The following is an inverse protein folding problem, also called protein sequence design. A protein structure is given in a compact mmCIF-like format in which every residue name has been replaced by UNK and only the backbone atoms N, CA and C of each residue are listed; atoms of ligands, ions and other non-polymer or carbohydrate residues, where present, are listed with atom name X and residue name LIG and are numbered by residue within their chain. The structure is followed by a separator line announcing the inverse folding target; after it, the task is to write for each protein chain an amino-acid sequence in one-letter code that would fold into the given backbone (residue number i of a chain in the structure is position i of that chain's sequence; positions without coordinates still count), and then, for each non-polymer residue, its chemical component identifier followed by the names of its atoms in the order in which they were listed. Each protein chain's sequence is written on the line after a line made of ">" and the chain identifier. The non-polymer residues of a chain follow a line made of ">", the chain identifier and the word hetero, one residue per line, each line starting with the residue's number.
data_IF_027119264123
#
_entry.id   IF_027119264123
#
_cell.length_a   1.000
_cell.length_b   1.000
_cell.length_c   1.000
_cell.angle_alpha   90.00
_cell.angle_beta   90.00
_cell.angle_gamma   90.00
#
_symmetry.space_group_name_H-M   'P 1'
#
loop_
_entity.id
_entity.type
_entity.pdbx_description
1 polymer ?
#
# COMPACT_ATOMS: atom_id res chain seq x y z
N UNK A 1 -67.44 -2.66 -8.47
CA UNK A 1 -68.61 -2.52 -7.59
C UNK A 1 -68.16 -3.68 -6.09
N UNK A 2 -68.04 -3.90 -5.45
CA UNK A 2 -68.86 -4.57 -4.29
C UNK A 2 -67.48 -4.57 -3.17
N UNK A 3 -67.07 -4.51 -2.25
CA UNK A 3 -66.52 -4.31 -0.85
C UNK A 3 -66.63 -6.44 -0.46
N UNK A 4 -65.67 -6.04 0.69
CA UNK A 4 -66.00 -6.53 2.09
C UNK A 4 -64.65 -7.34 2.41
N UNK A 5 -63.53 -7.05 2.68
CA UNK A 5 -63.63 -7.13 4.39
C UNK A 5 -63.79 -7.73 5.41
N UNK A 6 -62.62 -8.30 6.35
CA UNK A 6 -63.00 -8.44 7.49
C UNK A 6 -61.51 -9.91 7.87
N UNK A 7 -60.76 -9.56 8.71
CA UNK A 7 -60.69 -9.40 10.60
C UNK A 7 -61.54 -10.93 10.79
N UNK A 8 -60.16 -11.23 12.09
CA UNK A 8 -60.61 -11.51 13.17
C UNK A 8 -59.34 -11.78 13.72
N UNK A 9 -58.58 -11.54 14.82
CA UNK A 9 -57.75 -12.36 15.96
C UNK A 9 -58.47 -12.66 16.74
N UNK A 10 -57.77 -13.12 18.07
CA UNK A 10 -57.83 -13.37 19.35
C UNK A 10 -57.61 -14.78 19.91
N UNK A 11 -56.87 -14.59 21.16
CA UNK A 11 -57.04 -15.48 22.12
C UNK A 11 -55.88 -16.82 22.57
N UNK A 12 -54.83 -16.24 23.49
CA UNK A 12 -53.93 -17.25 24.45
C UNK A 12 -55.11 -18.03 24.75
N UNK A 13 -55.02 -19.65 25.22
CA UNK A 13 -55.66 -19.81 26.00
C UNK A 13 -54.42 -20.61 27.12
N UNK A 14 -54.22 -20.70 28.70
CA UNK A 14 -53.62 -21.31 29.08
C UNK A 14 -54.74 -22.80 30.04
N UNK A 15 -54.33 -23.97 30.04
CA UNK A 15 -54.59 -24.79 31.43
C UNK A 15 -53.91 -26.16 31.84
N UNK A 16 -52.85 -26.06 32.37
CA UNK A 16 -52.67 -27.05 33.92
C UNK A 16 -52.92 -28.58 33.70
N UNK A 17 -51.48 -29.22 34.33
CA UNK A 17 -51.16 -29.90 35.62
C UNK A 17 -51.57 -31.36 35.25
N UNK A 18 -50.68 -32.15 35.60
CA UNK A 18 -50.31 -33.26 36.30
C UNK A 18 -49.63 -34.18 35.97
N UNK A 19 -48.09 -34.65 36.37
CA UNK A 19 -47.88 -35.82 37.31
C UNK A 19 -46.96 -37.25 36.37
N UNK A 20 -46.48 -37.56 36.49
CA UNK A 20 -45.31 -39.03 36.58
C UNK A 20 -45.27 -39.77 35.46
N UNK A 21 -44.30 -40.08 35.40
CA UNK A 21 -43.05 -40.95 36.20
C UNK A 21 -42.22 -41.48 34.94
N UNK A 22 -40.98 -41.59 35.60
CA UNK A 22 -40.00 -42.57 34.97
C UNK A 22 -38.56 -42.40 34.54
N UNK A 23 -37.62 -42.25 35.70
CA UNK A 23 -36.08 -43.14 35.56
C UNK A 23 -35.19 -42.03 34.67
N UNK A 24 -34.07 -41.57 35.40
CA UNK A 24 -32.78 -42.15 35.09
C UNK A 24 -31.58 -41.30 34.67
N UNK A 25 -31.53 -40.35 36.11
CA UNK A 25 -30.17 -39.74 36.48
C UNK A 25 -29.55 -38.66 35.33
N UNK A 26 -29.94 -37.56 35.46
CA UNK A 26 -29.08 -36.30 35.48
C UNK A 26 -27.91 -36.35 35.98
N UNK A 27 -26.72 -35.69 35.65
CA UNK A 27 -25.91 -34.35 35.92
C UNK A 27 -24.69 -35.04 37.20
N UNK A 28 -23.60 -34.93 36.44
CA UNK A 28 -22.53 -34.32 37.57
C UNK A 28 -21.12 -33.48 36.44
N UNK A 29 -21.06 -32.78 36.45
CA UNK A 29 -19.76 -32.03 35.83
C UNK A 29 -18.91 -32.27 36.19
N UNK A 30 -18.04 -32.49 34.72
CA UNK A 30 -16.24 -32.93 34.92
C UNK A 30 -15.63 -31.77 33.86
N UNK A 31 -15.44 -30.64 34.30
CA UNK A 31 -14.11 -30.10 33.33
C UNK A 31 -13.70 -30.63 32.09
N UNK A 32 -13.42 -30.30 31.24
CA UNK A 32 -12.41 -30.27 30.25
C UNK A 32 -12.29 -29.27 29.00
N UNK A 33 -11.52 -28.10 29.73
CA UNK A 33 -11.23 -27.25 28.59
C UNK A 33 -10.10 -27.30 27.69
N UNK A 34 -10.42 -27.83 26.89
CA UNK A 34 -9.52 -28.39 25.59
C UNK A 34 -9.21 -27.37 24.64
N UNK A 35 -8.59 -25.96 25.37
CA UNK A 35 -8.09 -25.03 24.24
C UNK A 35 -6.66 -25.77 23.56
N UNK A 36 -7.54 -25.62 21.97
CA UNK A 36 -7.04 -25.77 21.23
C UNK A 36 -5.95 -24.15 20.65
N UNK A 37 -4.86 -24.46 21.23
CA UNK A 37 -4.00 -23.34 21.43
C UNK A 37 -3.75 -23.31 19.54
N UNK A 38 -4.73 -22.29 18.89
CA UNK A 38 -3.63 -21.51 17.55
C UNK A 38 -2.75 -20.74 18.26
N UNK A 39 -1.57 -21.32 18.06
CA UNK A 39 -0.30 -20.34 18.14
C UNK A 39 -0.72 -19.10 17.29
N UNK A 40 -1.04 -17.84 18.20
CA UNK A 40 -0.77 -16.62 18.16
C UNK A 40 0.79 -16.12 18.21
N UNK A 41 1.01 -15.81 16.93
CA UNK A 41 2.65 -15.05 17.02
C UNK A 41 1.94 -13.80 17.43
N UNK A 42 2.25 -13.85 19.15
CA UNK A 42 2.67 -12.54 19.84
C UNK A 42 3.92 -12.51 19.70
N UNK A 43 3.80 -11.88 18.61
CA UNK A 43 5.55 -11.17 19.02
C UNK A 43 5.90 -9.96 19.75
N UNK A 44 6.18 -10.72 21.35
CA UNK A 44 6.44 -9.86 22.04
C UNK A 44 7.82 -8.95 21.40
N UNK A 45 7.20 -7.63 21.08
CA UNK A 45 7.81 -6.56 20.63
C UNK A 45 7.84 -5.52 21.79
N UNK A 46 8.18 -5.39 23.17
CA UNK A 46 9.54 -4.25 23.05
C UNK A 46 10.85 -4.52 22.57
N UNK A 47 9.95 -3.71 21.42
CA UNK A 47 11.22 -3.55 20.06
C UNK A 47 11.38 -2.33 20.72
N UNK A 48 13.05 -2.29 21.06
CA UNK A 48 13.66 -1.06 21.55
C UNK A 48 13.42 -0.03 20.61
N UNK A 49 12.64 1.25 21.31
CA UNK A 49 12.44 2.14 20.35
C UNK A 49 13.65 2.51 19.63
N UNK A 50 13.72 2.68 18.46
CA UNK A 50 15.10 3.19 17.86
C UNK A 50 14.83 4.64 18.38
N UNK A 51 16.14 5.71 18.24
CA UNK A 51 16.50 6.77 18.51
C UNK A 51 16.07 7.37 17.48
N UNK A 52 15.52 7.19 15.78
CA UNK A 52 14.92 7.84 15.41
C UNK A 52 13.22 7.58 15.66
N UNK A 53 12.57 6.99 16.66
CA UNK A 53 11.28 6.92 16.63
C UNK A 53 10.94 8.25 16.34
N UNK A 54 9.62 8.58 15.72
CA UNK A 54 9.21 9.91 16.36
C UNK A 54 8.73 10.33 17.39
N UNK A 55 8.80 11.09 18.30
CA UNK A 55 7.79 11.56 19.53
C UNK A 55 6.26 11.96 19.13
N UNK A 56 5.48 11.90 20.26
CA UNK A 56 3.89 12.14 19.53
C UNK A 56 3.94 13.93 19.17
N UNK A 57 4.84 14.41 20.01
CA UNK A 57 4.89 16.01 18.72
C UNK A 57 5.36 16.00 17.57
N UNK A 58 6.31 14.65 17.42
CA UNK A 58 7.00 15.26 15.88
C UNK A 58 6.08 14.32 14.58
N UNK A 59 5.06 13.48 15.40
CA UNK A 59 4.39 12.81 14.25
C UNK A 59 3.75 13.46 13.40
N UNK A 60 3.92 12.95 11.94
CA UNK A 60 3.08 13.57 10.93
C UNK A 60 2.26 12.71 10.26
N UNK A 61 0.90 13.13 9.64
CA UNK A 61 0.37 11.91 8.67
C UNK A 61 0.50 13.38 7.10
N UNK A 62 -0.63 12.82 6.84
CA UNK A 62 -0.56 13.64 5.08
C UNK A 62 -2.22 13.59 5.13
N UNK A 63 -2.34 15.27 4.87
CA UNK A 63 -4.04 15.72 4.61
C UNK A 63 -3.70 16.05 2.76
N UNK A 64 -5.21 15.87 3.00
CA UNK A 64 -5.54 16.53 1.40
C UNK A 64 -5.39 18.05 1.27
N UNK A 65 -4.66 18.63 0.35
CA UNK A 65 -4.39 19.85 -0.09
C UNK A 65 -5.18 20.44 -1.10
N UNK A 66 -4.47 21.08 -1.73
CA UNK A 66 -5.05 21.91 -3.20
C UNK A 66 -5.57 20.81 -4.26
N UNK A 67 -6.42 21.12 -5.26
CA UNK A 67 -6.42 20.17 -6.62
C UNK A 67 -5.94 21.20 -7.69
N UNK A 68 -5.15 19.60 -8.05
CA UNK A 68 -3.35 19.95 -8.84
C UNK A 68 -4.00 19.29 -10.63
N UNK A 69 -4.32 19.78 -11.63
CA UNK A 69 -4.54 18.95 -12.78
C UNK A 69 -3.47 17.93 -12.83
N UNK A 70 -4.07 16.98 -13.09
CA UNK A 70 -2.75 15.65 -13.47
C UNK A 70 -3.37 14.70 -13.97
N UNK A 71 -3.15 14.36 -15.22
CA UNK A 71 -3.87 13.65 -16.70
C UNK A 71 -3.12 12.17 -16.54
N UNK A 72 -4.25 11.15 -15.90
CA UNK A 72 -3.41 9.72 -16.73
C UNK A 72 -4.55 9.19 -17.73
N UNK A 73 -3.44 8.01 -18.37
CA UNK A 73 -4.48 7.24 -19.62
C UNK A 73 -3.98 5.82 -18.64
N UNK A 74 -4.76 5.26 -19.33
CA UNK A 74 -4.84 3.45 -19.24
C UNK A 74 -4.26 2.68 -20.11
N UNK A 75 -3.33 2.17 -19.62
CA UNK A 75 -2.59 1.64 -20.66
C UNK A 75 -2.54 0.04 -20.49
N UNK A 76 -2.48 -0.75 -21.87
CA UNK A 76 -2.19 -2.39 -21.77
C UNK A 76 -1.51 -2.96 -21.99
N UNK A 77 -0.31 -3.11 -20.09
CA UNK A 77 0.44 -3.36 -19.99
C UNK A 77 0.49 -4.58 -18.99
N UNK A 78 1.03 -5.88 -18.81
CA UNK A 78 1.02 -6.49 -17.57
C UNK A 78 2.84 -6.50 -17.02
N UNK A 79 2.43 -7.44 -15.68
CA UNK A 79 3.20 -7.69 -14.92
C UNK A 79 4.11 -9.05 -15.22
N UNK A 80 5.19 -8.73 -15.74
CA UNK A 80 6.05 -10.27 -15.86
C UNK A 80 6.42 -10.81 -14.74
N UNK A 81 5.65 -10.62 -13.42
CA UNK A 81 5.90 -11.86 -12.34
C UNK A 81 4.64 -11.39 -11.67
N UNK A 82 3.97 -12.01 -11.16
CA UNK A 82 3.12 -11.76 -10.06
C UNK A 82 3.71 -11.43 -8.53
N UNK A 83 4.96 -11.14 -8.79
CA UNK A 83 5.49 -11.07 -7.27
C UNK A 83 6.56 -9.36 -8.00
N UNK A 84 6.29 -8.85 -6.49
CA UNK A 84 6.93 -7.12 -6.63
C UNK A 84 8.60 -7.86 -6.95
N UNK A 85 9.52 -6.95 -7.53
CA UNK A 85 10.63 -7.20 -8.27
C UNK A 85 11.40 -6.29 -6.86
N UNK A 86 11.08 -5.40 -6.58
CA UNK A 86 11.23 -4.36 -5.09
C UNK A 86 10.47 -4.22 -4.05
N UNK A 87 10.85 -3.70 -3.24
CA UNK A 87 9.60 -3.11 -1.94
C UNK A 87 10.56 -2.18 -1.26
N UNK A 88 9.65 -1.14 -0.61
CA UNK A 88 10.46 -0.18 0.56
C UNK A 88 9.54 0.59 1.05
N UNK A 89 10.06 1.17 2.47
CA UNK A 89 9.14 1.95 3.25
C UNK A 89 10.13 3.07 3.53
N UNK A 90 9.68 4.34 3.85
CA UNK A 90 10.34 5.58 4.41
C UNK A 90 9.00 5.63 5.34
N UNK A 91 9.57 5.83 6.27
CA UNK A 91 9.12 6.59 7.50
C UNK A 91 9.29 8.26 7.36
N UNK A 92 8.32 9.25 7.42
CA UNK A 92 8.87 10.45 7.86
C UNK A 92 7.68 11.32 8.96
N UNK A 93 8.58 12.39 9.48
CA UNK A 93 8.30 13.05 10.73
C UNK A 93 8.97 14.38 10.40
N UNK A 94 8.39 15.16 11.53
CA UNK A 94 8.81 16.68 11.82
C UNK A 94 9.71 16.25 13.12
N UNK A 95 10.97 15.34 12.48
CA UNK A 95 12.16 15.40 13.14
C UNK A 95 12.85 15.16 12.41
N UNK A 96 14.56 15.83 13.54
CA UNK A 96 15.68 16.09 12.79
C UNK A 96 16.14 14.78 13.02
N UNK A 97 16.29 14.09 12.27
CA UNK A 97 16.93 12.72 11.99
C UNK A 97 18.60 12.27 12.31
N UNK A 98 19.15 11.57 12.74
CA UNK A 98 20.45 11.35 12.42
C UNK A 98 21.30 11.07 11.59
N UNK A 99 22.25 10.88 11.12
CA UNK A 99 22.76 9.53 10.37
C UNK A 99 23.09 10.28 8.68
N UNK A 100 23.81 9.85 8.03
CA UNK A 100 23.64 10.22 6.85
C UNK A 100 22.62 10.76 5.70
N UNK A 101 22.43 11.95 5.57
CA UNK A 101 21.48 12.46 4.81
C UNK A 101 21.63 12.09 2.87
N UNK A 102 21.24 11.81 2.25
CA UNK A 102 20.90 12.14 0.80
C UNK A 102 19.69 12.60 0.38
N UNK A 103 19.79 12.91 -1.03
CA UNK A 103 18.31 13.52 -1.77
C UNK A 103 17.56 12.71 -2.24
N UNK A 104 18.13 11.21 -2.74
CA UNK A 104 17.48 10.38 -3.10
C UNK A 104 17.90 8.85 -2.58
N UNK A 105 16.89 7.94 -2.73
CA UNK A 105 17.28 6.26 -2.54
C UNK A 105 17.19 5.57 -4.08
N UNK A 106 18.49 4.88 -4.10
CA UNK A 106 18.96 4.12 -5.60
C UNK A 106 17.91 2.12 -5.34
N UNK A 107 16.59 2.42 -5.75
CA UNK A 107 16.37 0.95 -5.62
C UNK A 107 16.55 -0.01 -7.40
N UNK A 108 16.48 -0.98 -7.14
CA UNK A 108 16.60 -1.97 -8.10
C UNK A 108 17.98 -1.85 -8.98
N UNK A 109 19.21 -1.51 -7.62
CA UNK A 109 20.60 -1.59 -8.12
C UNK A 109 20.81 -0.84 -8.69
N UNK A 110 20.05 0.87 -8.62
CA UNK A 110 20.44 1.81 -9.59
C UNK A 110 19.15 1.67 -10.54
N UNK A 111 18.51 1.16 -11.28
CA UNK A 111 17.55 1.61 -12.01
C UNK A 111 16.38 2.16 -11.99
N UNK A 112 16.34 2.40 -10.83
CA UNK A 112 14.85 3.27 -10.38
C UNK A 112 15.43 4.47 -8.67
N UNK A 113 15.24 5.23 -9.14
CA UNK A 113 15.82 6.50 -8.05
C UNK A 113 14.33 6.89 -7.20
N UNK A 114 14.35 6.68 -5.98
CA UNK A 114 13.62 7.46 -5.63
C UNK A 114 13.65 8.77 -4.52
N UNK A 115 12.87 9.93 -4.91
CA UNK A 115 12.85 10.95 -3.79
C UNK A 115 11.79 11.31 -2.95
N UNK A 116 11.65 12.40 -2.54
CA UNK A 116 10.77 13.20 -1.95
C UNK A 116 10.96 14.39 -2.11
N UNK A 117 10.40 15.38 -2.81
CA UNK A 117 10.61 16.35 -3.21
C UNK A 117 9.61 17.79 -2.59
N UNK A 118 9.63 18.89 -2.58
CA UNK A 118 9.24 20.04 -2.25
C UNK A 118 9.25 20.91 -3.68
N UNK A 119 8.67 22.29 -3.07
CA UNK A 119 8.51 23.26 -4.48
C UNK A 119 10.28 23.86 -4.49
N UNK A 120 10.74 23.82 -3.15
CA UNK A 120 12.08 24.77 -3.14
C UNK A 120 13.00 23.21 -3.19
N UNK A 121 12.66 21.89 -3.61
CA UNK A 121 14.07 21.31 -4.04
C UNK A 121 13.86 19.74 -3.04
N UNK A 122 14.51 18.54 -3.19
CA UNK A 122 14.42 17.20 -2.90
C UNK A 122 14.41 17.51 -1.19
N UNK A 123 13.60 16.90 -0.54
CA UNK A 123 14.07 16.32 1.30
C UNK A 123 14.86 15.72 1.32
N UNK A 124 15.73 16.12 2.36
CA UNK A 124 16.77 14.60 3.18
C UNK A 124 16.45 13.64 3.64
N UNK A 125 16.50 12.27 3.20
CA UNK A 125 16.26 10.87 3.70
C UNK A 125 17.74 10.74 4.43
N UNK A 126 17.30 10.15 5.69
CA UNK A 126 18.39 10.12 6.32
C UNK A 126 18.23 8.27 6.46
N UNK A 127 19.47 7.62 6.53
CA UNK A 127 19.41 6.07 6.80
C UNK A 127 20.06 5.45 7.57
N UNK A 128 18.97 4.75 8.30
CA UNK A 128 19.35 4.40 10.03
C UNK A 128 19.33 2.27 10.33
N UNK A 129 20.27 1.84 9.76
CA UNK A 129 20.00 0.70 9.88
C UNK A 129 19.17 -0.42 9.60
N UNK A 130 19.13 0.25 8.04
CA UNK A 130 17.76 -0.52 6.78
C UNK A 130 17.39 0.13 6.76
N UNK A 131 16.53 1.46 7.55
CA UNK A 131 14.87 1.96 7.49
C UNK A 131 15.97 3.51 6.68
N UNK A 132 14.83 3.98 6.61
CA UNK A 132 14.88 5.69 5.66
C UNK A 132 13.60 6.55 6.44
N UNK A 133 14.19 7.07 6.62
CA UNK A 133 13.35 8.18 6.89
C UNK A 133 13.58 9.74 6.59
N UNK A 134 12.48 10.53 6.72
CA UNK A 134 12.28 11.77 6.24
C UNK A 134 11.93 13.07 6.81
N UNK A 135 12.56 13.75 6.93
CA UNK A 135 12.03 15.30 7.32
C UNK A 135 10.93 15.76 6.91
N UNK A 136 10.01 15.93 7.65
CA UNK A 136 8.63 16.59 6.58
C UNK A 136 8.73 17.92 7.73
N UNK A 137 7.78 19.16 7.14
CA UNK A 137 7.15 20.01 8.60
C UNK A 137 5.76 20.07 7.85
N UNK A 138 5.01 19.90 9.04
CA UNK A 138 3.49 20.29 8.74
C UNK A 138 3.09 21.80 7.88
N UNK A 139 2.30 21.14 7.43
CA UNK A 139 1.52 22.34 6.36
C UNK A 139 2.45 22.55 5.04
N UNK A 140 3.51 22.12 4.88
CA UNK A 140 4.47 21.63 3.75
C UNK A 140 3.78 21.20 2.65
N UNK A 141 3.73 21.14 1.78
CA UNK A 141 3.42 20.31 0.51
C UNK A 141 4.98 19.59 -0.06
N UNK A 142 4.48 18.62 -0.61
CA UNK A 142 5.17 17.38 -0.98
C UNK A 142 4.74 16.44 -2.02
N UNK A 143 5.60 16.16 -3.03
CA UNK A 143 5.37 15.10 -3.73
C UNK A 143 6.63 14.03 -4.23
N UNK A 144 6.16 12.82 -4.18
CA UNK A 144 7.33 11.46 -4.31
C UNK A 144 7.14 11.44 -6.17
N UNK A 145 8.88 11.06 -6.25
CA UNK A 145 9.29 11.14 -7.31
C UNK A 145 10.41 9.75 -7.95
N UNK A 146 10.08 9.90 -8.64
CA UNK A 146 10.54 8.06 -9.25
C UNK A 146 11.54 8.43 -10.69
N UNK A 147 12.69 8.35 -10.73
CA UNK A 147 13.38 8.53 -11.75
C UNK A 147 13.60 6.94 -12.25
N UNK A 148 13.60 6.84 -13.49
CA UNK A 148 14.14 5.28 -14.05
C UNK A 148 15.17 5.44 -15.15
N UNK A 149 16.40 4.91 -14.50
CA UNK A 149 17.58 5.21 -15.43
C UNK A 149 17.77 3.61 -15.91
N UNK A 150 16.94 3.48 -16.17
CA UNK A 150 16.76 1.77 -17.57
C UNK A 150 15.91 1.90 -18.32
N UNK A 151 16.04 0.51 -19.57
CA UNK A 151 15.30 0.80 -20.66
C UNK A 151 14.42 -0.25 -20.46
N UNK A 152 13.89 -0.62 -19.18
CA UNK A 152 12.73 -1.21 -19.03
C UNK A 152 11.28 -0.48 -18.53
N UNK A 153 10.44 -0.83 -18.28
CA UNK A 153 9.17 -0.43 -18.39
C UNK A 153 8.98 -0.97 -16.70
N UNK A 154 8.30 0.24 -15.96
CA UNK A 154 8.00 -0.58 -14.15
C UNK A 154 6.70 0.12 -14.06
N UNK A 155 6.23 -0.61 -13.10
CA UNK A 155 4.63 -0.32 -12.58
C UNK A 155 5.13 0.03 -10.91
N UNK A 156 4.87 1.12 -10.84
CA UNK A 156 4.96 1.97 -9.39
C UNK A 156 3.79 2.05 -8.56
N UNK A 157 3.98 0.94 -7.48
CA UNK A 157 2.40 0.80 -6.54
C UNK A 157 2.53 1.59 -5.45
N UNK A 158 2.25 2.60 -5.27
CA UNK A 158 2.81 3.79 -3.69
C UNK A 158 1.05 3.64 -3.36
N UNK A 159 2.02 3.92 -1.75
CA UNK A 159 1.13 4.49 -0.41
C UNK A 159 1.62 5.31 0.22
N UNK A 160 0.77 6.20 0.84
CA UNK A 160 1.20 7.22 1.80
C UNK A 160 -0.05 7.18 3.04
N UNK A 161 0.10 6.91 4.05
CA UNK A 161 0.08 6.85 5.46
C UNK A 161 -1.36 4.90 5.31
N UNK A 162 -0.81 4.60 4.49
CA UNK A 162 -1.47 2.77 4.61
C UNK A 162 -2.60 3.67 3.10
N UNK A 163 -2.88 4.16 2.40
CA UNK A 163 -3.90 4.58 1.82
C UNK A 163 -3.27 4.31 -0.01
N UNK A 164 -3.51 3.98 -0.71
CA UNK A 164 -2.98 3.52 -2.10
C UNK A 164 -3.52 4.88 -2.77
N UNK A 165 -2.31 5.85 -2.94
CA UNK A 165 -2.13 6.90 -3.97
C UNK A 165 -2.90 6.70 -5.50
N UNK A 166 -3.31 5.58 -5.67
CA UNK A 166 -4.40 5.97 -7.32
C UNK A 166 -5.79 5.97 -6.68
N UNK A 167 -6.04 4.91 -5.86
CA UNK A 167 -7.75 4.61 -5.58
C UNK A 167 -8.27 4.67 -4.38
N UNK A 168 -7.24 5.58 -3.31
CA UNK A 168 -7.51 5.93 -2.27
C UNK A 168 -8.24 4.62 -1.23
N UNK A 169 -8.19 3.62 -1.23
CA UNK A 169 -8.10 2.37 -0.89
C UNK A 169 -7.17 2.20 0.25
N UNK A 170 -7.53 1.80 1.19
CA UNK A 170 -6.40 0.80 1.98
C UNK A 170 -5.29 -0.28 1.13
N UNK A 171 -4.02 0.11 1.08
CA UNK A 171 -3.26 -0.14 0.30
C UNK A 171 -2.80 -1.57 0.36
N UNK A 172 -2.89 -2.35 -0.64
CA UNK A 172 -2.24 -3.94 -1.23
C UNK A 172 -1.09 -3.82 -1.96
N UNK A 173 0.04 -4.31 -1.59
CA UNK A 173 1.01 -4.55 -2.40
C UNK A 173 0.67 -5.16 -3.81
N UNK A 174 -0.42 -5.61 -3.82
CA UNK A 174 -0.82 -6.53 -5.53
C UNK A 174 -2.14 -5.26 -6.16
N UNK A 175 -2.17 -4.05 -5.62
CA UNK A 175 -2.79 -2.73 -6.36
C UNK A 175 -2.28 -2.90 -7.40
N UNK A 176 -2.97 -2.08 -7.97
CA UNK A 176 -2.32 -1.23 -9.46
C UNK A 176 -1.53 -0.38 -8.89
N UNK A 177 -0.99 0.50 -9.80
CA UNK A 177 -0.47 1.40 -10.05
C UNK A 177 0.05 2.33 -11.10
N UNK A 178 0.98 3.01 -10.95
CA UNK A 178 1.65 4.28 -12.23
C UNK A 178 2.51 3.05 -13.08
N UNK A 179 2.65 3.90 -14.48
CA UNK A 179 3.84 3.36 -15.10
C UNK A 179 4.42 4.10 -15.15
N UNK A 180 6.10 3.93 -15.04
CA UNK A 180 7.28 4.42 -14.85
C UNK A 180 7.63 3.54 -16.05
N UNK A 181 8.09 4.79 -17.47
CA UNK A 181 8.50 4.16 -18.64
C UNK A 181 10.20 4.48 -17.97
N UNK A 182 10.96 4.02 -19.46
CA UNK A 182 12.08 4.24 -19.65
C UNK A 182 12.22 5.63 -19.51
N UNK A 183 13.77 5.96 -18.81
CA UNK A 183 14.62 7.12 -18.71
C UNK A 183 14.09 7.98 -18.43
N UNK A 184 12.54 8.05 -17.83
CA UNK A 184 11.60 9.19 -17.88
C UNK A 184 11.13 9.22 -16.09
N UNK A 185 10.41 10.22 -15.75
CA UNK A 185 10.28 10.86 -14.10
C UNK A 185 8.43 10.10 -13.91
N UNK A 186 8.23 9.64 -13.06
CA UNK A 186 6.92 9.98 -12.36
C UNK A 186 6.67 10.29 -11.34
N UNK A 187 6.29 11.35 -11.29
CA UNK A 187 5.62 12.82 -10.18
C UNK A 187 4.19 12.15 -9.43
N UNK A 188 4.21 11.61 -8.82
CA UNK A 188 2.84 11.74 -7.97
C UNK A 188 2.99 12.94 -6.44
N UNK A 189 1.84 13.98 -7.11
CA UNK A 189 1.77 15.11 -6.58
C UNK A 189 1.09 15.05 -5.14
N UNK A 190 -0.58 13.53 -5.27
CA UNK A 190 -1.13 13.49 -4.40
C UNK A 190 -1.93 11.98 -4.99
N UNK A 191 -3.11 12.22 -3.94
CA UNK A 191 -4.05 11.14 -3.70
C UNK A 191 -4.86 11.18 -5.45
N UNK A 192 -5.75 10.59 -6.16
CA UNK A 192 -5.81 10.99 -7.40
C UNK A 192 -7.91 11.10 -6.74
N UNK A 193 -8.50 11.86 -7.17
CA UNK A 193 -9.68 12.38 -7.76
C UNK A 193 -10.41 11.70 -8.57
N UNK A 194 -9.60 11.88 -10.15
CA UNK A 194 -10.24 11.73 -11.10
C UNK A 194 -8.84 11.53 -12.22
N UNK A 195 -9.54 11.11 -13.10
CA UNK A 195 -8.78 11.04 -14.63
C UNK A 195 -7.98 12.08 -14.71
N UNK A 196 -8.13 13.18 -14.10
CA UNK A 196 -7.31 14.54 -14.98
C UNK A 196 -6.97 15.49 -13.34
N UNK A 197 -7.46 14.74 -12.10
CA UNK A 197 -7.02 15.51 -10.99
C UNK A 197 -6.50 14.73 -10.08
N UNK A 198 -5.84 15.35 -8.88
CA UNK A 198 -5.11 15.00 -7.37
C UNK A 198 -5.35 15.71 -6.78
N UNK A 199 -5.57 15.51 -5.30
CA UNK A 199 -5.62 16.21 -4.17
C UNK A 199 -3.69 16.20 -3.47
N UNK A 200 -3.35 17.67 -3.80
CA UNK A 200 -1.82 17.32 -3.20
C UNK A 200 -1.47 16.50 -2.34
N UNK A 201 -0.38 16.23 -1.64
CA UNK A 201 0.00 15.49 -0.92
C UNK A 201 0.65 17.00 0.20
N UNK A 202 0.12 17.28 1.59
CA UNK A 202 0.49 18.19 2.30
C UNK A 202 0.77 17.79 3.53
N UNK A 203 2.18 17.59 4.07
CA UNK A 203 2.07 17.06 5.63
C UNK A 203 1.30 17.91 6.86
N UNK A 204 0.75 17.16 7.53
CA UNK A 204 -0.08 17.31 8.39
C UNK A 204 0.32 16.99 10.30
N UNK A 205 -0.46 17.32 11.01
CA UNK A 205 -0.24 16.21 12.28
C UNK A 205 -1.26 15.42 12.54
N UNK A 206 -1.40 13.92 12.78
CA UNK A 206 -2.11 12.58 12.75
C UNK A 206 -3.36 12.74 12.64
N UNK A 207 -3.69 13.68 13.26
CA UNK A 207 -5.22 14.13 13.76
C UNK A 207 -5.89 14.68 12.82
N UNK A 208 -5.23 15.78 11.96
CA UNK A 208 -5.79 16.49 10.56
C UNK A 208 -5.38 15.27 9.62
N UNK A 209 -4.96 13.85 9.28
CA UNK A 209 -4.66 13.16 7.81
C UNK A 209 -5.45 12.43 7.65
N UNK A 210 -5.55 12.25 6.25
CA UNK A 210 -6.58 11.45 5.42
C UNK A 210 -7.14 10.29 5.82
N UNK A 211 -6.00 9.30 6.43
CA UNK A 211 -6.08 8.34 6.81
C UNK A 211 -6.09 8.28 8.05
N UNK A 212 -6.68 9.21 9.32
CA UNK A 212 -7.32 9.20 10.68
C UNK A 212 -8.87 9.44 10.49
N UNK A 213 -9.13 9.82 9.27
CA UNK A 213 -10.20 10.23 8.97
C UNK A 213 -11.14 10.16 7.55
N UNK A 214 -10.79 8.62 7.86
CA UNK A 214 -11.48 7.37 6.41
C UNK A 214 -11.76 6.62 6.62
N UNK A 215 -12.34 5.89 6.11
CA UNK A 215 -12.90 4.33 6.81
C UNK A 215 -11.59 3.22 6.05
N UNK A 216 -11.01 3.93 4.85
CA UNK A 216 -10.16 3.34 4.47
C UNK A 216 -8.46 3.23 4.95
N UNK A 217 -8.47 4.41 5.62
CA UNK A 217 -6.94 4.59 6.79
C UNK A 217 -6.71 3.63 7.92
N UNK A 218 -5.31 3.87 8.27
CA UNK A 218 -5.21 2.92 9.40
C UNK A 218 -4.10 4.00 10.30
N UNK A 219 -4.79 4.16 11.07
CA UNK A 219 -3.46 5.71 12.60
C UNK A 219 -2.57 4.59 12.60
N UNK A 220 -1.68 3.71 12.83
CA UNK A 220 -0.82 2.96 12.81
C UNK A 220 0.07 3.21 11.27
N UNK A 221 -0.15 3.12 10.29
CA UNK A 221 0.56 3.70 9.03
C UNK A 221 0.68 5.16 8.73
N UNK A 222 0.00 5.71 9.64
CA UNK A 222 0.56 7.59 9.78
C UNK A 222 1.55 7.70 9.70
N UNK A 223 2.35 8.55 8.96
CA UNK A 223 3.73 8.79 8.99
C UNK A 223 4.56 7.67 8.12
N UNK A 224 3.89 7.10 6.57
CA UNK A 224 4.77 6.02 6.36
C UNK A 224 4.41 6.06 4.42
N UNK A 225 5.57 5.90 4.01
CA UNK A 225 4.98 5.81 2.57
C UNK A 225 5.73 4.68 2.18
N UNK A 226 4.96 3.79 1.45
CA UNK A 226 5.37 2.45 1.11
C UNK A 226 5.53 2.34 -0.38
N UNK A 227 6.27 1.81 -1.00
CA UNK A 227 6.32 1.21 -2.51
C UNK A 227 6.56 -0.30 -2.86
N UNK A 228 5.80 -0.60 -3.45
CA UNK A 228 6.31 -1.85 -4.34
C UNK A 228 6.27 -1.73 -6.23
N UNK A 229 7.36 -2.30 -6.72
CA UNK A 229 7.80 -2.12 -7.99
C UNK A 229 7.79 -3.58 -9.11
N UNK A 230 6.81 -3.61 -9.84
CA UNK A 230 6.84 -4.45 -10.90
C UNK A 230 7.79 -3.87 -12.11
N UNK A 231 8.43 -5.15 -12.85
CA UNK A 231 8.21 -4.61 -13.98
C UNK A 231 7.57 -5.14 -15.12
N UNK A 232 6.89 -4.55 -15.83
CA UNK A 232 6.10 -4.33 -17.00
C UNK A 232 6.59 -4.87 -18.12
N UNK A 233 5.95 -5.30 -19.63
CA UNK A 233 5.62 -5.61 -20.45
C UNK A 233 4.66 -5.27 -21.33
N UNK A 234 5.28 -5.23 -22.56
CA UNK A 234 3.62 -4.76 -23.53
C UNK A 234 3.70 -6.16 -24.70
N UNK A 235 2.30 -6.84 -24.14
CA UNK A 235 1.69 -8.03 -24.55
C UNK A 235 2.04 -7.91 -26.28
N UNK A 236 1.77 -6.73 -26.83
CA UNK A 236 1.50 -6.69 -28.23
C UNK A 236 2.82 -6.25 -28.56
N UNK A 237 4.00 -6.02 -28.24
CA UNK A 237 5.24 -5.97 -28.66
C UNK A 237 5.30 -7.35 -28.94
N UNK A 238 6.18 -7.71 -30.45
CA UNK A 238 6.55 -8.93 -30.63
C UNK A 238 7.91 -9.25 -29.74
N UNK A 239 7.92 -10.83 -29.40
CA UNK A 239 9.17 -11.16 -28.29
C UNK A 239 10.34 -11.30 -29.49
N UNK A 240 11.60 -10.41 -29.40
CA UNK A 240 12.58 -10.68 -30.04
C UNK A 240 12.52 -11.73 -30.78
N UNK A 241 12.90 -12.04 -32.21
CA UNK A 241 12.83 -12.91 -32.73
C UNK A 241 14.33 -13.73 -32.50
N UNK A 242 14.29 -14.68 -32.59
CA UNK A 242 15.87 -15.56 -32.11
C UNK A 242 16.77 -14.86 -32.99
N UNK A 243 18.10 -15.60 -32.77
CA UNK A 243 19.30 -14.25 -33.18
C UNK A 243 18.77 -14.61 -35.04
N UNK A 244 18.99 -13.63 -35.45
CA UNK A 244 19.15 -13.61 -37.01
C UNK A 244 20.77 -12.72 -38.03
N UNK A 245 21.43 -14.16 -37.95
CA UNK A 245 22.53 -13.75 -39.06
C UNK A 245 22.55 -12.94 -40.22
N UNK A 246 23.52 -11.94 -40.34
CA UNK A 246 23.65 -11.27 -41.13
C UNK A 246 25.25 -10.64 -41.72
N UNK A 247 25.45 -10.30 -43.00
CA UNK A 247 24.92 -12.10 -43.97
C UNK A 247 24.87 -13.41 -43.02
N UNK A 248 23.82 -14.27 -43.59
CA UNK A 248 23.43 -16.16 -43.09
C UNK A 248 24.57 -16.58 -44.54
N UNK A 249 25.92 -15.71 -44.15
CA UNK A 249 26.86 -16.44 -45.30
C UNK A 249 27.03 -18.56 -44.61
N UNK A 250 26.93 -19.38 -45.37
CA UNK A 250 27.35 -20.66 -45.15
C UNK A 250 28.34 -21.23 -43.95
N UNK A 251 28.81 -19.94 -42.96
CA UNK A 251 30.40 -20.37 -42.64
C UNK A 251 30.00 -20.25 -41.03
N UNK A 252 29.14 -21.15 -40.12
CA UNK A 252 29.21 -21.70 -39.13
C UNK A 252 30.32 -22.50 -38.34
N UNK A 253 30.62 -22.17 -37.44
CA UNK A 253 31.86 -22.30 -36.76
C UNK A 253 31.81 -24.12 -36.85
N UNK A 254 32.97 -24.73 -36.94
CA UNK A 254 33.07 -25.85 -37.05
C UNK A 254 33.39 -26.88 -35.99
N UNK A 255 32.65 -27.98 -35.38
CA UNK A 255 33.52 -28.32 -34.24
C UNK A 255 34.82 -28.93 -34.42
N UNK A 256 35.41 -28.76 -33.10
CA UNK A 256 37.28 -28.90 -32.37
C UNK A 256 36.89 -30.13 -32.95
N UNK A 257 38.40 -31.17 -33.19
CA UNK A 257 38.89 -31.84 -34.07
C UNK A 257 40.02 -32.81 -32.92
#
# INVERSE_FOLDING_TARGET
>A
MTLHQTQSGVAVLLLALLTGCSSGSNMQEESTSTIQREKSIQTDATAERSTQDAAESERLGTKWGDDVDSKVTTVDLRRTSSEPIEQMQVRYADKSYNGRAVNSMSLLAGKVDFSMETDTGALSLYRDSGNYYVQGQAGQAYRLVYHNNSDNTYEIVASVDGINVLNGSAASRYDSGYVLNPNDNLVIEGFRKSQSSVASFIFSKPESAYAANTSSGSINNTGVIGTVIYGLYDPTRPKSKQPQAYPADNGYAKPPQ
#
